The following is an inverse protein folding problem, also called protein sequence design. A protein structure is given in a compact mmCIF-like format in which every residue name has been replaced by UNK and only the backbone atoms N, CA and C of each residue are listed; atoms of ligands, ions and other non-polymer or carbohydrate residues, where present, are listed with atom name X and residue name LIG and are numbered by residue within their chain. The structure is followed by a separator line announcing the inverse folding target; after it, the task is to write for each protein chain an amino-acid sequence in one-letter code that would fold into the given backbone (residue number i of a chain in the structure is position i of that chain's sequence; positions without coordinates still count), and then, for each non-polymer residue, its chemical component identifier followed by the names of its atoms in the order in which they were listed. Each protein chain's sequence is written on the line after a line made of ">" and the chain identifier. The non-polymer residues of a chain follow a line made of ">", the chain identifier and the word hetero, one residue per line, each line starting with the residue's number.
data_IF_872832356982
#
_entry.id   IF_872832356982
#
_cell.length_a   1.000
_cell.length_b   1.000
_cell.length_c   1.000
_cell.angle_alpha   90.00
_cell.angle_beta   90.00
_cell.angle_gamma   90.00
#
_symmetry.space_group_name_H-M   'P 1'
#
loop_
_entity.id
_entity.type
_entity.pdbx_description
1 polymer ?
#
# COMPACT_ATOMS: atom_id res chain seq x y z
N UNK A 1 -21.08 -32.90 -4.12
CA UNK A 1 -20.59 -32.53 -5.15
C UNK A 1 -19.83 -31.99 -5.40
N UNK A 2 -18.95 -32.83 -6.40
CA UNK A 2 -17.14 -32.50 -6.49
C UNK A 2 -17.01 -31.05 -7.34
N UNK A 3 -16.04 -29.87 -6.24
CA UNK A 3 -15.86 -29.20 -7.67
C UNK A 3 -15.46 -29.29 -9.00
N UNK A 4 -14.99 -30.33 -9.12
CA UNK A 4 -14.22 -31.02 -10.16
C UNK A 4 -15.14 -30.91 -11.18
N UNK A 5 -16.49 -30.85 -10.94
CA UNK A 5 -17.94 -31.31 -12.19
C UNK A 5 -18.13 -30.02 -12.15
N UNK A 6 -17.84 -28.82 -12.43
CA UNK A 6 -18.42 -27.43 -12.48
C UNK A 6 -17.49 -27.32 -14.01
N UNK A 7 -18.13 -27.30 -15.28
CA UNK A 7 -17.26 -27.31 -16.51
C UNK A 7 -17.35 -25.63 -16.42
N UNK A 8 -16.13 -25.42 -16.70
CA UNK A 8 -15.45 -23.91 -16.82
C UNK A 8 -15.80 -23.57 -18.02
N UNK A 9 -17.12 -22.92 -18.32
CA UNK A 9 -17.38 -22.14 -19.30
C UNK A 9 -16.09 -20.58 -19.32
N UNK A 10 -15.63 -20.96 -20.60
CA UNK A 10 -14.70 -19.42 -20.78
C UNK A 10 -15.63 -18.18 -20.77
N UNK A 11 -16.24 -17.27 -19.98
CA UNK A 11 -17.09 -16.35 -20.48
C UNK A 11 -16.73 -15.20 -20.53
N UNK A 12 -14.84 -14.88 -20.61
CA UNK A 12 -14.39 -13.94 -20.89
C UNK A 12 -13.75 -14.14 -22.33
N UNK A 13 -14.43 -13.28 -23.50
CA UNK A 13 -14.09 -13.13 -24.89
C UNK A 13 -12.63 -12.64 -24.72
N UNK A 14 -12.05 -12.13 -26.09
CA UNK A 14 -11.06 -11.17 -26.43
C UNK A 14 -11.22 -9.88 -25.43
N UNK A 15 -10.10 -9.98 -23.94
CA UNK A 15 -10.14 -8.61 -23.10
C UNK A 15 -8.99 -8.02 -23.95
N UNK A 16 -8.92 -6.75 -23.77
CA UNK A 16 -7.37 -5.93 -24.03
C UNK A 16 -6.62 -6.36 -22.71
N UNK A 17 -5.37 -6.52 -23.25
CA UNK A 17 -4.18 -6.79 -22.56
C UNK A 17 -3.80 -5.51 -21.63
N UNK A 18 -4.02 -4.38 -21.85
CA UNK A 18 -3.40 -3.79 -21.28
C UNK A 18 -4.81 -2.64 -21.15
N UNK A 19 -4.82 -1.65 -20.02
CA UNK A 19 -5.66 -1.02 -19.53
C UNK A 19 -5.34 0.61 -20.03
N UNK A 20 -6.34 1.62 -21.06
CA UNK A 20 -5.99 2.75 -21.17
C UNK A 20 -5.77 3.87 -20.50
N UNK A 21 -4.74 4.52 -20.74
CA UNK A 21 -3.88 5.41 -19.49
C UNK A 21 -4.40 6.89 -19.65
N UNK A 22 -5.38 6.90 -20.29
CA UNK A 22 -5.84 8.29 -20.36
C UNK A 22 -7.02 8.81 -19.27
N UNK A 23 -6.49 8.25 -18.25
CA UNK A 23 -7.48 8.28 -16.81
C UNK A 23 -7.53 9.70 -16.73
N UNK A 24 -8.53 10.46 -15.83
CA UNK A 24 -9.45 11.75 -15.48
C UNK A 24 -8.72 11.99 -13.83
N UNK A 25 -8.55 11.05 -13.41
CA UNK A 25 -8.49 11.34 -11.71
C UNK A 25 -6.98 9.99 -11.39
N UNK A 26 -6.76 11.27 -10.80
CA UNK A 26 -5.31 10.30 -10.16
C UNK A 26 -5.42 10.03 -8.78
N UNK A 27 -5.03 9.00 -8.18
CA UNK A 27 -5.20 8.89 -7.01
C UNK A 27 -4.26 9.60 -5.60
N UNK A 28 -3.41 9.96 -5.79
CA UNK A 28 -2.70 10.97 -5.77
C UNK A 28 -2.75 12.03 -5.36
N UNK A 29 -4.02 12.61 -6.30
CA UNK A 29 -4.37 14.27 -6.83
C UNK A 29 -6.10 14.03 -5.22
N UNK A 30 -6.54 13.10 -5.57
CA UNK A 30 -7.36 12.37 -4.97
C UNK A 30 -6.79 12.44 -2.87
N UNK A 31 -5.62 11.75 -3.03
CA UNK A 31 -5.14 11.69 -1.49
C UNK A 31 -4.61 13.20 -1.09
N UNK A 32 -4.39 14.08 -1.86
CA UNK A 32 -3.86 15.31 -1.29
C UNK A 32 -5.44 16.06 -1.36
N UNK A 33 -6.22 15.68 -1.87
CA UNK A 33 -7.15 16.63 -0.96
C UNK A 33 -8.23 16.20 -0.41
N UNK A 34 -7.72 14.80 0.22
CA UNK A 34 -7.95 14.18 2.02
C UNK A 34 -6.48 15.13 2.96
N UNK A 35 -5.80 15.93 2.11
CA UNK A 35 -4.62 15.92 3.37
C UNK A 35 -3.64 15.32 3.11
N UNK A 36 -3.34 14.09 2.33
CA UNK A 36 -2.28 13.13 2.55
C UNK A 36 -1.70 13.12 1.06
N UNK A 37 -0.44 13.64 1.28
CA UNK A 37 0.89 14.04 0.20
C UNK A 37 2.34 12.94 0.21
N UNK A 38 2.78 12.92 -0.59
CA UNK A 38 3.47 12.24 -0.80
C UNK A 38 4.97 12.86 -0.25
N UNK A 39 4.94 13.79 0.26
CA UNK A 39 6.07 14.19 1.55
C UNK A 39 5.36 13.14 2.79
N UNK A 40 3.98 13.29 2.93
CA UNK A 40 3.62 13.13 4.04
C UNK A 40 3.81 11.32 4.20
N UNK A 41 3.50 10.99 3.13
CA UNK A 41 3.31 9.19 3.36
C UNK A 41 4.85 8.62 3.17
N UNK A 42 6.07 9.51 2.55
CA UNK A 42 7.75 9.40 2.73
C UNK A 42 7.72 9.50 4.59
N UNK A 43 6.96 10.66 4.78
CA UNK A 43 7.85 10.99 6.40
C UNK A 43 7.29 9.86 7.30
N UNK A 44 6.04 9.74 7.20
CA UNK A 44 5.67 8.45 8.14
C UNK A 44 6.49 6.99 7.73
N UNK A 45 6.60 6.75 6.60
CA UNK A 45 7.58 5.54 6.45
C UNK A 45 8.80 5.67 6.77
N UNK A 46 9.48 6.76 6.58
CA UNK A 46 10.73 6.48 7.11
C UNK A 46 10.87 6.72 8.86
N UNK A 47 9.86 7.45 9.73
CA UNK A 47 10.01 7.48 10.80
C UNK A 47 9.87 6.16 11.83
N UNK A 48 9.62 4.94 11.01
CA UNK A 48 10.39 3.10 11.05
C UNK A 48 11.01 3.06 10.52
N UNK A 49 12.13 3.56 9.98
CA UNK A 49 13.37 3.41 8.74
C UNK A 49 14.28 2.67 9.83
N UNK A 50 14.45 1.88 9.23
CA UNK A 50 15.99 1.37 10.17
C UNK A 50 16.90 1.28 9.01
N UNK A 51 18.46 1.41 9.30
CA UNK A 51 19.51 1.48 8.24
C UNK A 51 19.50 -0.13 8.13
N UNK A 52 19.62 -0.86 6.58
CA UNK A 52 20.01 -2.05 5.87
C UNK A 52 20.95 -2.23 5.22
N UNK A 53 21.45 -3.20 4.92
CA UNK A 53 22.18 -3.63 3.44
C UNK A 53 21.13 -2.70 2.25
N UNK A 54 21.57 -2.04 1.27
CA UNK A 54 20.85 -1.35 0.18
C UNK A 54 20.27 -0.24 0.25
N UNK A 55 20.01 0.04 1.56
CA UNK A 55 19.04 1.26 1.57
C UNK A 55 19.80 1.78 3.22
N UNK A 56 21.30 2.07 3.53
CA UNK A 56 22.08 2.13 4.47
C UNK A 56 21.73 3.45 4.59
N UNK A 57 21.04 4.73 4.10
CA UNK A 57 21.45 5.70 4.76
C UNK A 57 19.32 6.18 4.30
N UNK A 58 19.01 7.49 4.97
CA UNK A 58 17.71 7.99 4.98
C UNK A 58 17.45 7.97 3.37
N UNK A 59 18.44 8.79 2.33
CA UNK A 59 17.73 9.67 1.13
C UNK A 59 17.82 8.48 0.01
N UNK A 60 18.84 7.03 0.55
CA UNK A 60 18.30 5.76 -0.64
C UNK A 60 17.36 5.26 -0.08
N UNK A 61 16.99 5.46 1.00
CA UNK A 61 15.34 4.59 1.57
C UNK A 61 14.33 5.35 0.77
N UNK A 62 14.36 6.84 1.34
CA UNK A 62 13.54 7.33 0.35
C UNK A 62 13.40 7.47 -1.07
N UNK A 63 14.06 7.62 -1.70
CA UNK A 63 14.08 7.13 -3.04
C UNK A 63 13.76 6.20 -3.30
N UNK A 64 14.02 4.94 -2.93
CA UNK A 64 13.63 3.85 -3.36
C UNK A 64 12.05 4.09 -3.13
N UNK A 65 11.70 4.24 -1.77
CA UNK A 65 9.86 4.68 -1.33
C UNK A 65 9.79 5.17 -2.29
N UNK A 66 10.10 5.81 -2.81
CA UNK A 66 9.19 6.75 -3.66
C UNK A 66 9.22 6.17 -5.12
N UNK A 67 10.17 5.30 -5.42
CA UNK A 67 10.13 4.15 -6.33
C UNK A 67 8.67 3.40 -6.71
N UNK A 68 9.34 2.63 -5.52
CA UNK A 68 8.12 1.40 -5.32
C UNK A 68 6.78 2.02 -5.07
N UNK A 69 6.43 3.50 -4.22
CA UNK A 69 5.35 3.98 -3.94
C UNK A 69 4.28 3.86 -5.82
N UNK A 70 5.58 4.39 -6.21
CA UNK A 70 4.96 4.85 -7.87
C UNK A 70 4.43 3.72 -8.68
N UNK A 71 5.33 2.67 -8.35
CA UNK A 71 5.21 1.70 -9.17
C UNK A 71 3.52 0.82 -8.14
N UNK A 72 3.71 1.16 -7.39
CA UNK A 72 2.12 0.35 -6.45
C UNK A 72 1.17 1.04 -6.91
N UNK A 73 0.71 2.55 -7.19
CA UNK A 73 0.03 3.51 -7.52
C UNK A 73 -0.31 3.09 -9.27
N UNK A 74 0.61 3.01 -9.75
CA UNK A 74 0.57 2.55 -10.86
C UNK A 74 -0.93 1.51 -11.70
N UNK A 75 -1.26 0.77 -10.40
CA UNK A 75 -1.95 -0.79 -10.47
C UNK A 75 -3.47 0.25 -10.30
N UNK A 76 -4.31 -0.04 -11.38
CA UNK A 76 -5.89 0.58 -10.76
C UNK A 76 -6.32 -0.09 -9.90
N UNK A 77 -5.88 -1.72 -9.82
CA UNK A 77 -7.12 -2.10 -8.43
C UNK A 77 -6.46 -1.71 -7.59
N UNK A 78 -5.15 -1.70 -7.09
CA UNK A 78 -4.90 -0.98 -5.60
C UNK A 78 -5.27 0.45 -5.67
N UNK A 79 -5.57 1.14 -6.90
CA UNK A 79 -5.80 2.41 -6.51
C UNK A 79 -7.73 2.40 -6.36
N UNK A 80 -7.99 1.22 -6.44
CA UNK A 80 -9.57 1.43 -6.33
C UNK A 80 -9.73 0.66 -4.56
N UNK A 81 -8.96 0.11 -4.37
CA UNK A 81 -8.68 -0.59 -2.81
C UNK A 81 -8.49 0.69 -1.79
N UNK A 82 -7.43 1.82 -2.63
CA UNK A 82 -7.55 3.12 -1.78
C UNK A 82 -8.73 4.14 -1.59
N UNK A 83 -9.46 4.04 -3.13
CA UNK A 83 -9.97 4.99 -3.31
C UNK A 83 -11.68 4.47 -2.62
N UNK A 84 -12.04 3.27 -2.30
CA UNK A 84 -13.00 2.84 -1.48
C UNK A 84 -12.68 3.07 -0.19
N UNK A 85 -11.41 3.01 0.49
CA UNK A 85 -11.34 3.77 1.76
C UNK A 85 -11.23 5.14 1.99
N UNK A 86 -11.12 6.01 0.67
CA UNK A 86 -11.71 7.43 0.68
C UNK A 86 -12.87 7.72 0.62
N UNK A 87 -13.74 6.90 -0.19
CA UNK A 87 -15.20 6.73 0.19
C UNK A 87 -15.55 6.52 1.69
N UNK A 88 -15.56 5.54 1.80
CA UNK A 88 -15.91 4.88 2.93
C UNK A 88 -15.35 5.86 4.55
N UNK A 89 -14.32 6.36 4.27
CA UNK A 89 -14.07 7.34 5.53
C UNK A 89 -14.93 8.62 5.28
N UNK A 90 -15.35 9.27 3.95
CA UNK A 90 -16.37 10.34 3.63
C UNK A 90 -17.22 10.22 4.08
N UNK A 91 -18.36 8.79 3.87
CA UNK A 91 -19.34 8.23 4.90
C UNK A 91 -19.61 8.12 5.92
N UNK A 92 -17.84 7.83 6.81
CA UNK A 92 -18.00 7.72 8.53
C UNK A 92 -18.45 9.39 8.90
N UNK A 93 -17.22 10.08 8.13
CA UNK A 93 -17.48 11.58 8.55
C UNK A 93 -18.87 12.34 8.65
N UNK A 94 -19.56 11.93 7.38
CA UNK A 94 -20.83 12.16 7.18
C UNK A 94 -22.40 11.26 8.03
N UNK A 95 -21.86 10.42 8.61
CA UNK A 95 -22.78 9.64 9.61
C UNK A 95 -23.93 8.63 8.68
N UNK A 96 -23.52 8.79 7.48
CA UNK A 96 -23.89 7.76 6.47
C UNK A 96 -23.43 6.09 6.14
N UNK A 97 -22.33 5.87 7.35
CA UNK A 97 -22.65 4.33 7.05
C UNK A 97 -23.46 3.84 7.49
N UNK A 98 -23.60 2.05 6.74
CA UNK A 98 -24.56 1.18 7.25
C UNK A 98 -24.09 0.56 8.85
N UNK A 99 -25.47 0.40 9.76
CA UNK A 99 -25.41 0.27 11.20
C UNK A 99 -24.47 0.81 11.62
N UNK A 100 -23.95 1.73 11.76
CA UNK A 100 -22.79 2.15 12.88
C UNK A 100 -23.09 4.02 12.68
N UNK A 101 -23.35 4.76 13.63
CA UNK A 101 -23.44 5.94 13.88
C UNK A 101 -22.12 6.80 13.48
N UNK A 102 -22.50 8.41 13.18
CA UNK A 102 -21.45 8.91 13.07
C UNK A 102 -20.73 9.33 14.97
N UNK A 103 -21.49 9.43 16.01
CA UNK A 103 -20.72 9.41 17.14
C UNK A 103 -19.88 8.31 17.16
N UNK A 104 -20.31 6.74 17.23
CA UNK A 104 -19.76 5.39 17.05
C UNK A 104 -18.70 5.69 16.08
N UNK A 105 -18.69 5.93 15.05
CA UNK A 105 -17.59 6.60 13.93
C UNK A 105 -16.39 6.96 14.19
N UNK A 106 -16.71 8.29 14.84
CA UNK A 106 -16.14 9.04 15.70
C UNK A 106 -15.31 8.78 17.03
N UNK A 107 -15.41 7.94 17.73
CA UNK A 107 -15.20 7.00 18.67
C UNK A 107 -13.57 5.93 18.09
N UNK A 108 -13.86 5.99 17.54
CA UNK A 108 -12.50 4.90 16.79
C UNK A 108 -12.83 3.64 17.47
N UNK A 109 -14.12 2.71 17.34
CA UNK A 109 -14.38 2.00 18.44
C UNK A 109 -13.87 0.67 17.40
N UNK A 110 -12.83 -0.43 18.53
CA UNK A 110 -12.46 -1.20 18.35
C UNK A 110 -13.16 -2.67 17.63
N UNK A 111 -14.76 -2.40 17.28
CA UNK A 111 -15.34 -3.28 16.07
C UNK A 111 -15.62 -3.00 14.98
N UNK A 112 -15.16 -1.70 14.73
CA UNK A 112 -14.51 -1.35 13.31
C UNK A 112 -13.56 -2.36 12.47
N UNK A 113 -13.76 -3.61 11.81
CA UNK A 113 -12.84 -4.31 11.82
C UNK A 113 -12.91 -4.24 9.65
N UNK A 114 -13.31 -3.25 9.01
CA UNK A 114 -13.44 -3.35 7.91
C UNK A 114 -12.63 -2.86 7.53
N UNK A 115 -12.22 -1.46 7.95
CA UNK A 115 -10.86 -0.78 7.83
C UNK A 115 -9.27 -1.64 8.43
N UNK A 116 -9.14 -2.28 9.25
CA UNK A 116 -8.34 -3.17 9.15
C UNK A 116 -7.91 -4.56 8.65
N UNK A 117 -9.40 -4.76 7.65
CA UNK A 117 -9.03 -5.91 6.50
C UNK A 117 -9.20 -4.88 5.10
N UNK A 118 -9.14 -4.15 5.41
CA UNK A 118 -8.95 -3.35 4.16
C UNK A 118 -7.58 -2.62 3.98
N UNK A 119 -6.61 -1.96 5.11
CA UNK A 119 -5.66 -2.22 6.04
C UNK A 119 -4.57 -3.21 5.30
N UNK A 120 -4.89 -4.52 6.04
CA UNK A 120 -4.28 -5.67 5.57
C UNK A 120 -4.40 -6.16 3.94
N UNK A 121 -5.50 -5.94 3.99
CA UNK A 121 -5.30 -6.31 2.42
C UNK A 121 -4.74 -5.57 1.25
N UNK A 122 -4.67 -4.09 1.10
CA UNK A 122 -3.58 -3.33 0.48
C UNK A 122 -2.32 -4.06 0.47
N UNK A 123 -1.83 -3.69 2.33
CA UNK A 123 -0.31 -4.30 2.18
C UNK A 123 -0.28 -5.28 1.65
N UNK A 124 -0.79 -6.63 1.80
CA UNK A 124 -0.68 -8.01 1.31
C UNK A 124 -0.95 -8.11 -0.17
N UNK A 125 -1.82 -7.17 -0.97
CA UNK A 125 -1.80 -7.16 -2.58
C UNK A 125 -0.32 -6.42 -3.05
N UNK A 126 0.02 -5.63 -1.97
CA UNK A 126 1.59 -4.87 -2.41
C UNK A 126 3.04 -5.56 -2.50
N UNK A 127 2.86 -6.65 -0.89
CA UNK A 127 4.28 -7.26 -1.06
C UNK A 127 3.65 -8.87 -0.04
N UNK A 128 2.86 -9.40 -0.40
CA UNK A 128 1.91 -10.29 0.57
C UNK A 128 2.35 -10.14 1.86
N UNK A 129 2.77 -11.47 2.28
CA UNK A 129 2.74 -11.66 3.83
C UNK A 129 3.62 -10.68 4.54
N UNK A 130 5.04 -10.11 4.04
CA UNK A 130 5.83 -8.92 4.07
C UNK A 130 4.98 -7.81 4.42
N UNK A 131 4.18 -7.61 3.72
CA UNK A 131 3.71 -6.04 3.70
C UNK A 131 2.40 -6.51 4.93
N UNK A 132 1.88 -7.54 5.26
CA UNK A 132 1.30 -7.44 6.39
C UNK A 132 2.01 -7.45 7.90
N UNK A 133 3.41 -8.37 7.50
CA UNK A 133 4.24 -7.90 8.84
C UNK A 133 4.49 -6.07 9.15
N UNK A 134 4.59 -5.65 8.40
CA UNK A 134 5.08 -3.89 8.01
C UNK A 134 3.65 -3.65 8.43
N UNK A 135 2.96 -3.51 7.77
CA UNK A 135 1.59 -3.04 8.35
C UNK A 135 1.15 -2.78 9.50
N UNK A 136 1.18 -3.92 10.23
CA UNK A 136 1.43 -4.59 11.64
C UNK A 136 1.70 -3.08 12.71
N UNK A 137 2.94 -3.11 11.88
CA UNK A 137 4.62 -1.84 13.02
C UNK A 137 4.00 -1.17 12.28
N UNK A 138 3.35 -0.75 11.82
CA UNK A 138 2.79 0.78 11.10
C UNK A 138 1.46 1.30 11.65
N UNK A 139 0.71 0.44 12.07
CA UNK A 139 -0.60 0.39 12.28
C UNK A 139 -0.33 0.32 14.35
N UNK A 140 0.59 -0.28 14.71
CA UNK A 140 0.55 0.12 16.15
C UNK A 140 1.49 1.20 16.53
N UNK A 141 1.94 1.60 15.75
CA UNK A 141 3.48 2.85 15.85
C UNK A 141 2.62 4.04 15.47
N UNK A 142 1.50 4.16 14.68
CA UNK A 142 1.29 5.53 13.62
C UNK A 142 2.08 6.28 13.84
N UNK A 143 3.53 6.23 13.10
CA UNK A 143 4.11 7.68 12.89
C UNK A 143 3.79 8.58 11.67
N UNK A 144 3.88 9.98 12.30
CA UNK A 144 3.99 11.00 11.20
C UNK A 144 2.15 10.83 11.06
N UNK A 145 1.81 11.44 9.74
CA UNK A 145 0.18 11.60 9.03
C UNK A 145 -0.99 10.40 9.47
N UNK A 146 -0.09 9.32 9.95
CA UNK A 146 -0.69 8.28 10.70
C UNK A 146 -1.58 8.36 11.99
N UNK A 147 -0.91 9.53 12.40
CA UNK A 147 -1.74 9.91 13.90
C UNK A 147 -2.56 10.49 13.86
N UNK A 148 -3.05 11.26 12.64
CA UNK A 148 -3.65 11.81 12.66
C UNK A 148 -4.88 12.10 11.83
N UNK A 149 -4.91 10.53 10.98
CA UNK A 149 -6.02 10.28 10.25
C UNK A 149 -7.05 9.15 10.77
N UNK A 150 -8.46 9.27 10.48
CA UNK A 150 -9.76 8.87 10.61
C UNK A 150 -9.71 7.06 10.53
N UNK A 151 -10.58 6.49 11.04
CA UNK A 151 -10.39 5.41 11.07
C UNK A 151 -10.24 3.97 9.78
N UNK A 152 -10.62 4.97 8.82
CA UNK A 152 -10.32 3.89 7.83
C UNK A 152 -9.23 4.40 7.23
N UNK A 153 -8.58 5.89 7.20
CA UNK A 153 -7.88 6.51 6.49
C UNK A 153 -6.39 5.91 6.89
N UNK A 154 -6.44 5.58 8.35
CA UNK A 154 -5.20 5.07 8.72
C UNK A 154 -4.70 3.73 8.87
N UNK A 155 -5.93 3.09 8.32
CA UNK A 155 -5.23 1.51 8.15
C UNK A 155 -5.47 1.60 6.84
N UNK A 156 -5.88 2.14 5.62
CA UNK A 156 -5.86 2.49 4.21
C UNK A 156 -4.38 2.92 3.96
N UNK A 157 -3.79 4.03 4.59
CA UNK A 157 -2.67 4.59 4.24
C UNK A 157 -1.66 3.86 5.17
N UNK A 158 -2.20 3.20 6.31
CA UNK A 158 -0.69 2.71 6.98
C UNK A 158 -0.89 1.21 6.31
N UNK A 159 -1.65 0.56 5.46
CA UNK A 159 -1.60 -0.60 4.91
C UNK A 159 -1.00 -0.48 3.25
N UNK A 160 -0.59 0.77 2.37
CA UNK A 160 0.09 1.17 1.10
C UNK A 160 1.74 1.47 1.83
N UNK A 161 1.76 2.16 3.13
CA UNK A 161 3.21 2.68 3.59
C UNK A 161 3.74 1.23 3.83
N UNK A 162 2.95 0.20 4.46
CA UNK A 162 3.13 -0.80 5.13
C UNK A 162 3.97 -1.82 4.02
N UNK A 163 3.10 -1.99 2.69
CA UNK A 163 2.77 -2.48 1.50
C UNK A 163 4.49 -2.22 1.07
N UNK A 164 4.53 -1.03 0.61
CA UNK A 164 5.50 -0.68 0.32
C UNK A 164 7.41 -0.51 0.33
N UNK A 165 6.88 -0.10 2.16
CA UNK A 165 8.11 -0.31 3.05
C UNK A 165 9.05 -1.63 2.31
N UNK A 166 8.17 -2.62 2.74
CA UNK A 166 8.10 -4.46 2.62
C UNK A 166 8.52 -4.32 1.19
N UNK A 167 8.72 -3.73 -0.01
CA UNK A 167 9.19 -3.49 -1.17
C UNK A 167 10.36 -3.03 -1.14
N UNK A 168 10.63 -1.61 -0.65
CA UNK A 168 11.75 -0.60 -0.29
C UNK A 168 12.96 -1.69 0.12
N UNK A 169 12.40 -2.43 1.50
CA UNK A 169 13.19 -3.48 1.74
C UNK A 169 13.54 -4.54 1.40
N UNK A 170 13.05 -5.39 0.44
CA UNK A 170 13.29 -6.26 -0.45
C UNK A 170 13.95 -6.02 -1.51
N UNK A 171 13.96 -4.50 -2.60
CA UNK A 171 14.51 -4.59 -3.08
C UNK A 171 15.73 -3.50 -3.02
N UNK A 172 15.97 -3.55 -1.82
CA UNK A 172 17.16 -2.33 -1.34
C UNK A 172 18.17 -3.46 -1.27
N UNK A 173 17.61 -4.98 -0.63
CA UNK A 173 18.75 -6.03 -0.60
C UNK A 173 19.11 -6.71 -2.17
N UNK A 174 18.38 -6.94 -2.98
CA UNK A 174 18.08 -7.54 -4.58
C UNK A 174 19.22 -6.67 -5.41
N UNK A 175 19.51 -5.56 -4.98
CA UNK A 175 20.20 -4.32 -5.39
C UNK A 175 21.34 -5.01 -5.29
N UNK A 176 21.84 -5.05 -4.48
CA UNK A 176 23.29 -5.81 -3.93
C UNK A 176 23.73 -6.95 -4.23
N UNK A 177 22.47 -7.96 -4.27
CA UNK A 177 22.96 -9.11 -5.01
C UNK A 177 23.12 -9.28 -6.39
N UNK A 178 22.72 -8.45 -6.92
CA UNK A 178 22.81 -8.21 -8.13
C UNK A 178 24.19 -7.13 -8.86
N UNK A 179 25.08 -6.39 -8.08
CA UNK A 179 26.14 -5.86 -8.32
C UNK A 179 27.11 -6.97 -8.19
N UNK A 180 26.81 -7.11 -6.85
CA UNK A 180 27.99 -8.88 -6.17
C UNK A 180 27.91 -10.03 -7.82
N UNK A 181 27.25 -10.08 -8.55
CA UNK A 181 26.83 -11.01 -9.68
C UNK A 181 27.79 -10.27 -10.68
N UNK A 182 27.62 -8.99 -11.30
CA UNK A 182 28.12 -8.85 -12.36
C UNK A 182 29.87 -8.22 -12.36
N UNK A 183 30.26 -7.79 -10.94
CA UNK A 183 31.61 -7.89 -10.02
C UNK A 183 32.15 -9.54 -10.33
N UNK A 184 31.87 -10.42 -9.68
CA UNK A 184 31.72 -11.82 -10.06
C UNK A 184 32.68 -11.98 -11.59
N UNK A 185 31.48 -11.72 -12.41
CA UNK A 185 31.07 -12.07 -13.75
C UNK A 185 32.19 -11.03 -14.41
N UNK A 186 32.36 -10.14 -14.39
CA UNK A 186 33.90 -9.06 -14.60
C UNK A 186 35.11 -10.02 -14.13
N UNK A 187 35.02 -10.40 -13.20
CA UNK A 187 36.45 -10.71 -12.47
C UNK A 187 36.63 -12.22 -13.36
N UNK A 188 35.81 -12.90 -13.44
CA UNK A 188 35.97 -14.39 -14.50
C UNK A 188 36.53 -14.08 -15.47
N UNK A 189 36.49 -12.80 -16.25
CA UNK A 189 36.56 -13.21 -17.77
C UNK A 189 38.27 -12.35 -18.15
N UNK A 190 38.97 -11.98 -16.73
CA UNK A 190 40.59 -12.14 -16.55
C UNK A 190 41.44 -12.87 -16.46
#
# INVERSE_FOLDING_TARGET
>A
MKLSDVESRNTKGEQPEEADTGYIYDIMDILKEEGITEEALVEASMGLYTPHPGIETREKAEALFIRELRLAISDPNLCMLIYSGILLEREGRNGTLPNISRDSYERDLTFLIADEVLGMSISKYISGDKGMFEFVRFDKQKPGILAELGPFMDDVIGGLIGGVSANMYTRGMAEIDNSKKEDDEKSTVV
#
